data_IF_726022895873
#
_entry.id   IF_726022895873
#
_cell.length_a   1.000
_cell.length_b   1.000
_cell.length_c   1.000
_cell.angle_alpha   90.00
_cell.angle_beta   90.00
_cell.angle_gamma   90.00
#
_symmetry.space_group_name_H-M   'P 1'
#
loop_
_entity.id
_entity.type
_entity.pdbx_description
1 polymer ?
#
# COMPACT_ATOMS: atom_id res chain seq x y z
N UNK A 1 2.16 1.28 -11.21
CA UNK A 1 3.34 2.01 -10.77
C UNK A 1 4.31 2.22 -9.52
N UNK A 2 5.58 2.78 -9.71
CA UNK A 2 6.23 2.38 -8.32
C UNK A 2 6.07 4.59 -8.27
N UNK A 3 6.07 4.71 -6.88
CA UNK A 3 6.31 6.49 -6.99
C UNK A 3 8.01 6.67 -6.28
N UNK A 4 8.16 7.89 -6.53
CA UNK A 4 9.49 8.37 -6.05
C UNK A 4 9.56 9.21 -5.10
N UNK A 5 10.78 9.73 -4.66
CA UNK A 5 10.87 10.37 -3.19
C UNK A 5 9.95 11.23 -3.92
N UNK A 6 10.09 12.27 -4.39
CA UNK A 6 9.04 13.16 -4.51
C UNK A 6 7.77 13.06 -4.01
N UNK A 7 6.96 12.12 -5.08
CA UNK A 7 5.77 11.67 -4.86
C UNK A 7 5.04 11.01 -3.43
N UNK A 8 6.47 10.60 -2.34
CA UNK A 8 6.17 10.30 -1.44
C UNK A 8 5.64 11.03 -0.28
N UNK A 9 7.00 12.43 -0.43
CA UNK A 9 6.83 13.72 0.35
C UNK A 9 5.30 14.55 0.16
N UNK A 10 5.05 14.56 -1.37
CA UNK A 10 3.60 15.22 -1.82
C UNK A 10 2.57 14.69 -1.12
N UNK A 11 2.70 12.89 -0.90
CA UNK A 11 1.72 12.40 -0.20
C UNK A 11 1.37 12.57 0.89
N UNK A 12 2.88 13.20 1.57
CA UNK A 12 3.11 12.90 3.23
C UNK A 12 2.26 14.58 3.17
N UNK A 13 2.78 15.32 2.59
CA UNK A 13 2.24 16.58 2.83
C UNK A 13 1.47 16.64 2.71
N UNK A 14 0.16 16.52 2.02
CA UNK A 14 -1.00 16.69 1.50
C UNK A 14 -1.73 15.39 2.16
N UNK A 15 -1.34 14.42 3.19
CA UNK A 15 -2.02 13.60 4.07
C UNK A 15 -1.60 14.72 5.74
N UNK A 16 -0.94 15.41 5.83
CA UNK A 16 -0.93 16.40 7.04
C UNK A 16 -1.20 17.43 7.03
N UNK A 17 -1.18 18.15 5.76
CA UNK A 17 -2.10 19.30 5.40
C UNK A 17 -2.80 19.66 4.38
N UNK A 18 -4.34 18.89 4.62
CA UNK A 18 -5.41 18.49 3.06
C UNK A 18 -5.40 19.51 2.58
N UNK A 19 -5.55 21.01 3.18
CA UNK A 19 -6.20 22.05 2.54
C UNK A 19 -5.45 22.84 2.16
N UNK A 20 -3.60 22.78 2.16
CA UNK A 20 -2.37 23.14 1.68
C UNK A 20 -2.74 23.24 0.11
N UNK A 21 -2.49 24.56 -0.96
CA UNK A 21 -2.39 24.78 -1.79
C UNK A 21 -1.33 24.17 -2.77
N UNK A 22 -1.53 24.09 -3.81
CA UNK A 22 -0.58 23.70 -4.61
C UNK A 22 0.81 24.71 -5.04
N UNK A 23 0.27 26.19 -4.97
CA UNK A 23 1.74 26.99 -4.45
C UNK A 23 2.11 26.65 -3.45
N UNK A 24 1.58 26.61 -2.11
CA UNK A 24 2.18 26.42 -1.23
C UNK A 24 3.12 24.93 -0.71
N UNK A 25 2.56 24.00 -1.38
CA UNK A 25 3.42 22.84 -1.71
C UNK A 25 4.92 23.06 -2.46
N UNK A 26 4.52 23.49 -3.69
CA UNK A 26 5.54 24.05 -4.35
C UNK A 26 6.72 24.62 -3.59
N UNK A 27 6.30 25.36 -2.93
CA UNK A 27 7.66 26.37 -2.12
C UNK A 27 7.70 25.22 -1.14
N UNK A 28 7.31 25.04 -0.17
CA UNK A 28 7.94 23.85 0.82
C UNK A 28 8.82 22.89 0.10
N UNK A 29 8.57 21.99 -0.83
CA UNK A 29 9.17 20.98 -1.42
C UNK A 29 10.41 21.83 -2.76
N UNK A 30 10.14 22.34 -2.49
CA UNK A 30 11.82 23.42 -3.98
C UNK A 30 10.95 23.05 -5.34
N UNK A 31 9.71 22.83 -5.65
CA UNK A 31 10.05 22.03 -7.26
C UNK A 31 9.03 23.71 -7.71
N UNK A 32 9.01 23.34 -9.39
CA UNK A 32 7.84 24.05 -9.76
C UNK A 32 6.72 24.26 -9.60
N UNK A 33 5.84 24.55 -9.39
CA UNK A 33 3.99 24.48 -9.38
C UNK A 33 4.01 23.38 -10.37
N UNK A 34 3.89 23.87 -11.28
CA UNK A 34 3.27 22.50 -12.92
C UNK A 34 3.79 20.99 -12.11
N UNK A 35 5.27 21.12 -11.43
CA UNK A 35 5.38 19.94 -11.57
C UNK A 35 4.72 19.33 -10.12
N UNK A 36 4.53 20.26 -9.05
CA UNK A 36 3.62 19.65 -8.11
C UNK A 36 2.08 19.07 -9.33
N UNK A 37 1.57 20.13 -9.52
CA UNK A 37 0.10 19.19 -10.43
C UNK A 37 0.44 18.32 -11.56
N UNK A 38 1.49 17.69 -12.02
CA UNK A 38 1.17 17.22 -13.31
C UNK A 38 1.43 15.98 -12.17
N UNK A 39 1.81 15.70 -10.41
CA UNK A 39 2.53 14.82 -10.02
C UNK A 39 1.42 14.19 -9.50
N UNK A 40 0.42 15.19 -8.58
CA UNK A 40 -1.02 14.84 -8.01
C UNK A 40 -2.41 14.38 -9.12
N UNK A 41 -1.96 14.79 -10.49
CA UNK A 41 -2.84 14.44 -11.03
C UNK A 41 -1.90 12.94 -11.78
N UNK A 42 -1.21 12.61 -12.03
CA UNK A 42 -1.00 11.29 -12.09
C UNK A 42 -1.12 10.26 -11.08
N UNK A 43 -0.61 10.83 -9.82
CA UNK A 43 -1.28 9.71 -8.53
C UNK A 43 -2.94 9.80 -8.56
N UNK A 44 -3.73 10.48 -9.26
CA UNK A 44 -5.03 10.71 -8.92
C UNK A 44 -4.89 9.41 -10.13
N UNK A 45 -5.04 9.80 -11.37
CA UNK A 45 -5.45 8.89 -12.63
C UNK A 45 -4.82 7.47 -12.10
N UNK A 46 -3.97 7.13 -11.83
CA UNK A 46 -3.19 5.66 -11.29
C UNK A 46 -3.82 5.33 -10.30
N UNK A 47 -5.12 6.14 -9.48
CA UNK A 47 -5.31 5.43 -8.13
C UNK A 47 -4.36 5.31 -6.78
N UNK A 48 -3.17 6.07 -7.43
CA UNK A 48 -2.38 5.81 -5.63
C UNK A 48 -3.16 6.86 -5.20
N UNK A 49 -3.91 8.12 -5.09
CA UNK A 49 -4.72 8.77 -4.89
C UNK A 49 -6.15 9.16 -4.70
N UNK A 50 -6.64 8.13 -4.39
CA UNK A 50 -8.28 7.54 -4.57
C UNK A 50 -8.99 8.89 -3.86
N UNK A 51 -8.43 9.81 -3.47
CA UNK A 51 -9.83 11.11 -3.61
C UNK A 51 -9.03 11.99 -2.57
N UNK A 52 -9.08 13.49 -2.37
CA UNK A 52 -8.73 14.67 -1.29
C UNK A 52 -9.70 14.84 -0.13
N UNK A 53 -11.04 14.19 0.26
CA UNK A 53 -11.59 14.21 1.04
C UNK A 53 -10.98 14.30 2.63
N UNK A 54 -11.96 14.98 3.41
CA UNK A 54 -11.66 14.36 5.27
C UNK A 54 -11.59 13.03 5.43
N UNK A 55 -10.72 12.77 6.21
CA UNK A 55 -11.61 11.36 6.73
C UNK A 55 -12.80 11.20 7.73
N UNK A 56 -13.50 10.97 8.01
CA UNK A 56 -14.20 10.51 8.94
C UNK A 56 -14.32 9.61 9.83
N UNK A 57 -14.29 10.15 11.12
CA UNK A 57 -14.64 9.27 12.47
C UNK A 57 -15.42 8.75 12.61
N UNK A 58 -15.95 7.74 12.33
CA UNK A 58 -17.53 7.00 12.52
C UNK A 58 -17.63 7.14 14.02
N UNK A 59 -16.87 6.80 15.11
CA UNK A 59 -17.26 6.87 16.71
C UNK A 59 -17.82 8.29 16.97
N UNK A 60 -17.44 9.38 16.48
CA UNK A 60 -17.49 10.74 16.85
C UNK A 60 -19.03 10.95 16.02
N UNK A 61 -19.29 10.21 14.78
CA UNK A 61 -20.79 9.94 14.80
C UNK A 61 -21.99 9.00 15.26
N UNK A 62 -21.04 9.19 16.20
CA UNK A 62 -22.02 8.03 17.17
C UNK A 62 -22.01 6.66 16.87
N UNK A 63 -20.85 5.90 16.30
CA UNK A 63 -21.44 4.89 15.94
C UNK A 63 -20.00 4.03 16.65
N UNK A 64 -20.11 4.19 17.68
CA UNK A 64 -18.75 3.51 18.91
C UNK A 64 -18.86 2.38 18.82
N UNK A 65 -19.57 1.48 18.43
CA UNK A 65 -19.38 -0.53 18.07
C UNK A 65 -18.56 -0.74 16.80
N UNK A 66 -17.36 -1.15 16.55
CA UNK A 66 -17.03 -1.86 15.78
C UNK A 66 -17.39 -3.24 16.05
N UNK A 67 -17.37 -3.98 14.75
CA UNK A 67 -17.53 -5.45 15.07
C UNK A 67 -17.16 -6.07 13.19
N UNK A 68 -16.55 -6.93 13.19
CA UNK A 68 -16.15 -7.91 12.01
C UNK A 68 -16.73 -9.16 12.11
N UNK A 69 -18.03 -9.27 10.59
CA UNK A 69 -19.20 -10.34 10.62
C UNK A 69 -18.22 -10.84 9.77
N UNK A 70 -17.85 -12.14 9.70
CA UNK A 70 -17.66 -13.34 8.56
C UNK A 70 -19.54 -14.15 8.09
N UNK A 71 -19.44 -13.77 6.84
CA UNK A 71 -20.68 -14.20 5.97
C UNK A 71 -19.91 -16.00 5.83
N UNK A 72 -21.48 -16.47 5.02
CA UNK A 72 -21.13 -17.94 4.73
C UNK A 72 -22.41 -17.76 3.50
N UNK A 73 -22.22 -17.88 2.47
CA UNK A 73 -22.92 -17.38 1.17
C UNK A 73 -23.54 -18.68 0.24
N UNK A 74 -24.86 -18.29 -0.02
CA UNK A 74 -24.96 -19.69 -1.21
C UNK A 74 -24.34 -19.81 -2.04
N UNK A 75 -23.92 -20.89 -2.44
CA UNK A 75 -22.83 -21.60 -3.74
C UNK A 75 -23.63 -21.06 -4.78
N UNK A 76 -25.36 -20.66 -5.25
CA UNK A 76 -25.99 -20.23 -6.42
C UNK A 76 -25.77 -18.74 -6.30
N UNK A 77 -25.78 -17.73 -5.80
CA UNK A 77 -25.53 -16.45 -5.48
C UNK A 77 -24.68 -15.83 -6.25
N UNK A 78 -23.29 -16.44 -6.20
CA UNK A 78 -22.23 -15.15 -6.59
C UNK A 78 -21.76 -14.43 -5.59
N UNK A 79 -20.80 -13.75 -5.64
CA UNK A 79 -20.03 -12.68 -4.47
C UNK A 79 -20.69 -11.17 -5.29
N UNK A 80 -20.70 -10.51 -6.03
CA UNK A 80 -20.69 -9.33 -6.45
C UNK A 80 -22.60 -9.26 -6.46
N UNK A 81 -23.73 -10.14 -6.51
CA UNK A 81 -24.86 -9.61 -6.08
C UNK A 81 -25.11 -9.19 -4.75
N UNK A 82 -24.42 -10.28 -3.74
CA UNK A 82 -24.05 -9.87 -2.18
C UNK A 82 -23.68 -8.59 -1.92
N UNK A 83 -22.56 -8.64 -2.18
CA UNK A 83 -21.43 -7.27 -2.31
C UNK A 83 -22.43 -5.79 -2.67
N UNK A 84 -22.81 -5.86 -3.84
CA UNK A 84 -23.67 -4.96 -4.17
C UNK A 84 -24.85 -4.20 -3.37
N UNK A 85 -25.57 -5.49 -2.34
CA UNK A 85 -26.74 -5.16 -1.42
C UNK A 85 -26.42 -5.14 -0.25
N UNK A 86 -24.55 -5.55 0.48
CA UNK A 86 -24.51 -5.09 1.44
C UNK A 86 -24.18 -3.79 1.59
N UNK A 87 -23.31 -3.16 0.25
CA UNK A 87 -23.13 -1.73 0.09
C UNK A 87 -24.28 -0.66 -0.13
N UNK A 88 -25.61 -1.52 0.92
CA UNK A 88 -26.83 -0.42 0.77
C UNK A 88 -26.89 -0.70 2.28
N UNK A 89 -25.98 -1.20 2.99
CA UNK A 89 -26.16 -1.64 4.34
C UNK A 89 -25.13 -0.08 5.14
N UNK A 90 -25.70 0.78 5.40
CA UNK A 90 -24.48 2.18 5.58
C UNK A 90 -23.48 1.89 6.82
N UNK A 91 -24.05 0.62 7.63
CA UNK A 91 -23.24 -0.15 8.88
C UNK A 91 -22.24 -0.17 8.13
N UNK A 92 -22.19 -1.16 7.09
CA UNK A 92 -21.03 -2.09 6.47
C UNK A 92 -20.44 -1.05 6.08
N UNK A 93 -18.93 -0.64 6.38
CA UNK A 93 -18.43 0.20 5.85
C UNK A 93 -17.08 -0.56 5.09
N UNK A 94 -16.90 -1.79 5.28
CA UNK A 94 -15.96 -2.58 4.62
C UNK A 94 -16.39 -4.12 4.37
N UNK A 95 -15.79 -4.87 3.66
CA UNK A 95 -16.22 -6.04 2.71
C UNK A 95 -15.53 -6.71 1.96
N UNK A 96 -14.79 -7.66 2.15
CA UNK A 96 -13.88 -8.48 1.31
C UNK A 96 -14.15 -10.24 1.25
N UNK A 97 -13.99 -10.59 0.18
CA UNK A 97 -13.97 -11.98 0.04
C UNK A 97 -12.38 -12.47 0.52
N UNK A 98 -12.94 -13.33 1.28
CA UNK A 98 -11.50 -13.83 1.77
C UNK A 98 -11.86 -15.55 2.01
N UNK A 99 -10.41 -16.18 2.40
CA UNK A 99 -10.14 -17.62 1.92
C UNK A 99 -10.71 -18.44 3.59
N UNK A 100 -11.02 -19.26 3.97
CA UNK A 100 -11.21 -20.02 4.98
C UNK A 100 -12.62 -20.49 5.44
N UNK A 101 -12.98 -20.32 6.83
CA UNK A 101 -14.31 -20.67 7.04
C UNK A 101 -15.50 -20.11 6.45
N UNK A 102 -15.16 -18.99 5.73
CA UNK A 102 -16.20 -18.21 5.15
C UNK A 102 -16.19 -17.36 3.99
N UNK A 103 -16.75 -16.78 3.28
CA UNK A 103 -16.78 -16.80 1.93
C UNK A 103 -16.53 -14.88 1.87
N UNK A 104 -17.06 -14.43 2.83
CA UNK A 104 -16.46 -12.49 2.94
C UNK A 104 -16.50 -12.51 4.48
N UNK A 105 -15.82 -11.21 4.72
CA UNK A 105 -15.52 -10.32 5.92
C UNK A 105 -15.62 -8.86 5.58
N UNK A 106 -16.82 -8.87 6.51
CA UNK A 106 -17.40 -7.11 6.48
C UNK A 106 -17.36 -6.52 7.85
N UNK A 107 -16.47 -5.47 7.70
CA UNK A 107 -15.98 -4.56 8.82
C UNK A 107 -17.60 -3.62 9.11
N UNK A 108 -18.14 -3.49 10.34
CA UNK A 108 -19.55 -3.28 10.16
C UNK A 108 -19.68 -1.99 11.75
N UNK A 109 -20.07 -0.71 11.96
CA UNK A 109 -19.88 0.11 12.92
C UNK A 109 -21.53 0.30 13.34
N UNK A 110 -21.70 0.24 14.30
CA UNK A 110 -22.96 0.37 15.12
C UNK A 110 -22.94 1.44 16.07
N UNK A 111 -23.75 1.62 16.37
CA UNK A 111 -24.12 2.86 18.01
C UNK A 111 -23.85 2.36 19.25
N UNK A 112 -24.59 1.03 19.27
CA UNK A 112 -24.62 0.09 20.22
C UNK A 112 -24.59 -1.39 19.69
N UNK A 113 -24.34 -2.15 21.22
CA UNK A 113 -24.59 -3.48 21.28
C UNK A 113 -26.39 -3.95 20.28
N UNK A 114 -27.40 -3.40 21.09
CA UNK A 114 -28.48 -3.56 20.80
C UNK A 114 -28.32 -3.26 19.16
N UNK A 115 -28.48 -2.19 18.55
CA UNK A 115 -27.81 -1.34 17.11
C UNK A 115 -27.24 -2.43 16.16
N UNK A 116 -26.23 -2.98 16.91
CA UNK A 116 -25.69 -3.83 15.97
C UNK A 116 -26.36 -5.42 15.83
N UNK A 117 -26.88 -5.97 17.08
CA UNK A 117 -28.54 -6.98 16.59
C UNK A 117 -29.01 -6.19 15.03
N UNK A 118 -29.29 -5.23 15.38
CA UNK A 118 -30.40 -5.03 13.98
C UNK A 118 -29.36 -5.04 12.75
N UNK A 119 -28.41 -4.40 12.67
CA UNK A 119 -27.61 -4.15 11.43
C UNK A 119 -27.03 -5.72 11.00
N UNK A 120 -26.95 -6.96 11.73
CA UNK A 120 -26.66 -8.09 11.96
C UNK A 120 -27.56 -9.01 10.97
N UNK A 121 -28.85 -8.64 11.87
CA UNK A 121 -30.32 -9.36 10.96
C UNK A 121 -30.66 -8.28 9.68
N UNK A 122 -30.27 -7.12 9.48
CA UNK A 122 -30.14 -6.78 8.28
C UNK A 122 -29.57 -7.40 7.28
N UNK A 123 -28.44 -7.41 7.63
CA UNK A 123 -26.93 -8.55 7.04
C UNK A 123 -27.57 -9.88 6.68
N UNK A 124 -28.15 -10.57 7.46
CA UNK A 124 -28.70 -12.07 7.46
C UNK A 124 -29.42 -11.99 6.24
N UNK A 125 -30.76 -11.10 6.66
CA UNK A 125 -32.10 -10.78 5.11
C UNK A 125 -31.08 -10.09 3.87
N UNK A 126 -29.87 -10.30 3.82
CA UNK A 126 -29.49 -10.21 1.79
C UNK A 126 -29.23 -11.47 1.71
N UNK A 127 -30.29 -11.36 0.51
CA UNK A 127 -30.90 -12.22 -0.12
C UNK A 127 -29.11 -12.94 -0.67
N UNK A 128 -28.72 -14.47 -0.21
CA UNK A 128 -27.24 -14.97 -0.71
C UNK A 128 -26.61 -15.22 0.73
N UNK A 129 -27.21 -14.25 1.55
CA UNK A 129 -26.35 -15.14 3.07
C UNK A 129 -26.99 -16.55 3.58
N UNK A 130 -25.89 -17.55 3.90
CA UNK A 130 -26.51 -18.41 4.84
C UNK A 130 -26.24 -18.12 6.11
N UNK A 131 -25.29 -17.77 6.37
CA UNK A 131 -24.86 -17.33 8.09
C UNK A 131 -23.78 -16.80 7.85
N UNK A 132 -24.07 -15.95 9.28
CA UNK A 132 -23.16 -14.60 9.75
C UNK A 132 -22.50 -14.97 11.29
N UNK A 133 -21.53 -14.69 11.28
CA UNK A 133 -20.52 -14.74 12.43
C UNK A 133 -20.04 -13.33 13.00
N UNK A 134 -20.29 -12.87 14.27
CA UNK A 134 -19.55 -11.81 14.44
C UNK A 134 -18.88 -11.67 15.76
N UNK A 135 -17.49 -10.88 15.63
CA UNK A 135 -16.67 -10.34 16.77
C UNK A 135 -16.97 -9.05 16.82
N UNK A 136 -16.87 -8.68 18.34
CA UNK A 136 -16.88 -7.19 18.36
C UNK A 136 -15.72 -6.78 18.53
N UNK A 137 -14.64 -5.82 18.23
CA UNK A 137 -13.42 -4.70 18.57
C UNK A 137 -13.53 -4.22 19.80
N UNK A 138 -13.08 -4.40 21.01
CA UNK A 138 -12.67 -4.56 21.57
C UNK A 138 -11.84 -2.90 22.13
N UNK A 139 -11.01 -2.58 20.90
CA UNK A 139 -9.97 -1.96 21.27
C UNK A 139 -9.09 -1.80 19.40
N UNK A 140 -8.80 -0.61 19.33
CA UNK A 140 -7.98 -0.64 17.71
C UNK A 140 -6.67 -0.25 18.31
N UNK A 141 -5.86 -1.27 18.27
CA UNK A 141 -4.21 -1.43 18.61
C UNK A 141 -3.79 -0.12 17.77
N UNK A 142 -4.17 -0.42 15.70
CA UNK A 142 -3.30 -0.03 15.07
C UNK A 142 -4.45 0.32 14.21
N UNK A 143 -4.87 1.76 14.03
CA UNK A 143 -5.72 2.42 13.27
C UNK A 143 -5.00 1.96 11.58
N UNK A 144 -5.83 2.01 10.76
CA UNK A 144 -5.87 2.23 9.42
C UNK A 144 -4.76 3.30 8.86
N UNK A 145 -3.84 3.08 8.59
CA UNK A 145 -2.37 3.74 8.20
C UNK A 145 -2.07 3.42 6.93
N UNK A 146 -1.98 4.00 5.75
CA UNK A 146 -1.33 4.05 4.53
C UNK A 146 0.08 4.56 4.50
N UNK A 147 0.49 5.69 4.75
CA UNK A 147 1.43 6.68 4.87
C UNK A 147 2.90 5.77 4.97
N UNK A 148 2.81 5.13 5.98
CA UNK A 148 4.31 4.26 6.39
C UNK A 148 4.31 3.57 5.54
N UNK A 149 3.44 2.90 4.10
CA UNK A 149 3.35 2.16 2.85
C UNK A 149 4.11 2.96 2.12
N UNK A 150 3.30 4.10 1.84
CA UNK A 150 4.14 5.05 0.98
C UNK A 150 5.61 5.32 1.24
N UNK A 151 6.25 5.67 2.64
CA UNK A 151 7.74 5.79 2.67
C UNK A 151 8.45 4.68 2.20
N UNK A 152 7.81 3.26 2.50
CA UNK A 152 8.64 2.22 2.38
C UNK A 152 8.79 2.24 0.74
N UNK A 153 7.75 2.36 0.25
CA UNK A 153 7.76 1.99 -1.47
C UNK A 153 8.88 3.32 -2.36
N UNK A 154 8.96 4.50 -1.57
CA UNK A 154 9.34 6.23 -2.54
C UNK A 154 11.31 5.40 -2.04
N UNK A 155 11.38 4.76 -1.02
CA UNK A 155 13.05 4.40 -0.50
C UNK A 155 13.91 3.32 -1.29
N UNK A 156 12.57 2.27 -1.39
CA UNK A 156 12.99 1.64 -2.24
C UNK A 156 13.82 1.69 -3.35
N UNK A 157 12.95 2.88 -4.29
CA UNK A 157 12.93 3.19 -5.86
C UNK A 157 14.57 4.03 -5.68
N UNK A 158 14.81 4.28 -4.85
CA UNK A 158 16.57 5.57 -4.69
C UNK A 158 17.25 4.85 -4.23
N UNK A 159 17.17 3.44 -4.14
CA UNK A 159 18.11 2.38 -3.40
C UNK A 159 18.62 1.28 -4.92
N UNK A 160 17.06 1.61 -5.89
CA UNK A 160 17.54 0.69 -7.04
C UNK A 160 17.99 1.40 -8.35
N UNK A 161 17.68 3.11 -7.95
CA UNK A 161 18.50 4.03 -8.92
C UNK A 161 20.21 4.45 -8.75
N UNK A 162 20.17 4.12 -7.34
CA UNK A 162 21.79 4.53 -6.67
C UNK A 162 22.68 3.54 -7.19
N UNK A 163 21.88 1.75 -6.95
CA UNK A 163 22.51 0.84 -7.30
C UNK A 163 22.97 0.89 -9.06
N UNK A 164 22.15 1.49 -10.39
CA UNK A 164 21.78 1.12 -11.47
C UNK A 164 22.86 2.23 -12.05
N UNK A 165 23.41 3.54 -11.20
CA UNK A 165 24.50 4.25 -11.38
C UNK A 165 25.74 4.26 -11.25
N UNK A 166 26.24 3.11 -10.87
CA UNK A 166 27.83 2.63 -10.63
C UNK A 166 27.98 1.40 -11.38
N UNK A 167 27.92 1.14 -12.73
CA UNK A 167 28.12 0.61 -13.53
C UNK A 167 29.95 1.19 -13.91
N UNK A 168 30.99 0.58 -13.68
CA UNK A 168 32.36 1.25 -13.45
C UNK A 168 32.78 1.65 -15.25
N UNK A 169 33.22 2.97 -15.62
CA UNK A 169 33.32 2.55 -17.25
C UNK A 169 34.64 1.90 -17.89
N UNK A 170 33.85 0.85 -18.95
CA UNK A 170 35.07 0.04 -19.52
C UNK A 170 36.12 1.42 -20.36
N UNK A 171 36.82 2.24 -19.82
CA UNK A 171 37.96 2.63 -20.48
C UNK A 171 39.09 2.72 -20.46
N UNK A 172 40.07 1.42 -20.82
CA UNK A 172 41.17 0.80 -20.06
C UNK A 172 41.74 0.34 -21.99
N UNK A 173 41.73 1.96 -22.44
CA UNK A 173 42.83 2.49 -24.05
C UNK A 173 43.45 0.50 -23.97
N UNK A 174 43.47 0.31 -24.83
CA UNK A 174 44.50 -0.55 -26.08
C UNK A 174 45.96 0.65 -26.80
N UNK A 175 46.50 0.35 -25.73
CA UNK A 175 48.11 0.99 -26.27
C UNK A 175 48.65 -0.15 -26.67
N UNK A 176 49.65 -0.33 -27.69
CA UNK A 176 50.58 -1.45 -28.48
C UNK A 176 51.76 -0.74 -28.04
N UNK A 177 52.58 -1.64 -27.65
CA UNK A 177 54.22 -1.44 -28.30
C UNK A 177 54.85 -2.27 -26.84
N UNK A 178 55.91 -3.11 -27.89
CA UNK A 178 57.10 -3.48 -26.56
C UNK A 178 58.26 -3.04 -27.50
N UNK A 179 59.48 -3.48 -27.30
CA UNK A 179 59.59 -5.17 -26.51
C UNK A 179 61.21 -5.01 -25.53
N UNK A 180 61.69 -5.58 -25.11
CA UNK A 180 63.14 -5.38 -24.06
C UNK A 180 63.27 -6.35 -23.05
N UNK A 181 64.00 -7.87 -23.32
CA UNK A 181 64.98 -8.31 -23.31
C UNK A 181 64.97 -9.44 -22.01
N UNK A 182 64.93 -10.76 -22.18
CA UNK A 182 65.46 -11.86 -22.05
C UNK A 182 66.28 -11.66 -20.60
N UNK A 183 66.40 -12.89 -19.90
CA UNK A 183 67.11 -13.79 -19.12
C UNK A 183 66.88 -13.48 -17.36
N UNK A 184 66.61 -14.36 -16.43
CA UNK A 184 67.00 -15.87 -16.34
C UNK A 184 66.55 -16.90 -15.08
N UNK A 185 66.90 -17.63 -15.47
CA UNK A 185 66.70 -19.11 -14.56
C UNK A 185 66.07 -18.85 -13.27
N UNK A 186 65.28 -20.25 -12.67
CA UNK A 186 64.77 -20.63 -11.28
C UNK A 186 63.99 -21.47 -10.98
N UNK A 187 64.26 -23.10 -10.78
CA UNK A 187 63.66 -24.41 -10.75
C UNK A 187 63.05 -24.14 -9.06
N UNK A 188 61.72 -24.57 -8.99
CA UNK A 188 61.29 -25.81 -7.72
C UNK A 188 59.83 -25.83 -7.45
N UNK A 189 59.12 -26.37 -8.03
CA UNK A 189 59.00 -27.88 -7.03
C UNK A 189 57.84 -27.60 -5.97
N UNK A 190 57.02 -28.12 -6.00
CA UNK A 190 56.01 -28.78 -4.52
C UNK A 190 54.59 -28.47 -4.62
N UNK A 191 53.69 -29.38 -5.72
CA UNK A 191 52.58 -30.16 -4.86
C UNK A 191 51.84 -29.29 -3.54
N UNK A 192 50.81 -29.21 -4.05
CA UNK A 192 49.63 -30.11 -3.81
C UNK A 192 49.49 -29.99 -1.89
N UNK A 193 48.23 -30.00 -1.41
CA UNK A 193 46.68 -30.68 -1.60
C UNK A 193 46.33 -30.37 -0.13
N UNK A 194 45.30 -30.04 -0.26
CA UNK A 194 43.82 -30.02 0.84
C UNK A 194 44.40 -29.76 2.19
N UNK A 195 43.43 -29.05 3.14
CA UNK A 195 42.02 -28.74 2.94
C UNK A 195 41.83 -27.57 3.79
#
# INVERSE_FOLDING_TARGET
>A
MAIDDLDGRLIELFTTEPRIGVLEASRRLKVARGTVQARLDRLARDGVIAGFGPEIDAAALGYGVTAFVTLQLRQAGGHDPVAARLAQVPEVIEAHTITGPGDMLCRVVARSNTDLQRVIDVIVDVAGVERASSVISLATQVPYRTLPLVRAASSRRNAASTRKGTAPGRDAETRREGPGRREGSGRREGSAETW
#
